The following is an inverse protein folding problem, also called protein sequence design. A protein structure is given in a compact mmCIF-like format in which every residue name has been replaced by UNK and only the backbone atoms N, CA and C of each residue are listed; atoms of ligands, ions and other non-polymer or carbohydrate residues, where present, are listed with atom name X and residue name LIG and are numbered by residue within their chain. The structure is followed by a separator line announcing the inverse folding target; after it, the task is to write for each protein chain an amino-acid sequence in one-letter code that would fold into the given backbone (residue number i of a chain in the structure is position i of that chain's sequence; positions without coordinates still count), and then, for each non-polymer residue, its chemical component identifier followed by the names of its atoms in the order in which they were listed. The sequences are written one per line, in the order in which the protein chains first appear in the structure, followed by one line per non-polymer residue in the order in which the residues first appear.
data_IF_872981061025
#
_entry.id   IF_872981061025
#
_cell.length_a   1.000
_cell.length_b   1.000
_cell.length_c   1.000
_cell.angle_alpha   90.00
_cell.angle_beta   90.00
_cell.angle_gamma   90.00
#
_symmetry.space_group_name_H-M   'P 1'
#
loop_
_entity.id
_entity.type
_entity.pdbx_description
1 polymer ?
#
# COMPACT_ATOMS: atom_id res chain seq x y z
N UNK A 1 17.09 9.16 23.43
CA UNK A 1 15.80 8.45 22.11
C UNK A 1 14.61 9.53 23.17
N UNK A 2 14.59 10.51 22.17
CA UNK A 2 13.22 11.23 23.18
C UNK A 2 12.18 10.62 21.79
N UNK A 3 10.91 9.92 23.31
CA UNK A 3 9.73 9.25 22.29
C UNK A 3 9.25 10.71 21.77
N UNK A 4 8.66 10.65 20.63
CA UNK A 4 8.03 11.62 20.10
C UNK A 4 6.32 11.65 20.53
N UNK A 5 6.21 12.52 21.23
CA UNK A 5 4.75 12.87 22.00
C UNK A 5 3.54 12.99 20.99
N UNK A 6 3.89 12.51 19.66
CA UNK A 6 2.63 12.10 18.93
C UNK A 6 2.30 10.91 18.11
N UNK A 7 1.67 10.08 18.86
CA UNK A 7 1.36 8.74 18.84
C UNK A 7 1.20 8.35 17.55
N UNK A 8 0.65 9.26 16.76
CA UNK A 8 0.46 9.29 15.06
C UNK A 8 1.64 8.99 14.14
N UNK A 9 2.73 9.39 14.71
CA UNK A 9 4.08 9.09 14.05
C UNK A 9 4.66 8.05 14.61
N UNK A 10 3.94 6.75 15.55
CA UNK A 10 4.43 6.00 15.72
C UNK A 10 4.10 4.64 14.81
N UNK A 11 4.32 3.45 15.10
CA UNK A 11 4.00 2.47 14.09
C UNK A 11 2.76 1.66 14.23
N UNK A 12 2.62 1.65 15.72
CA UNK A 12 1.45 0.72 16.42
C UNK A 12 -0.19 1.74 15.97
N UNK A 13 -0.25 2.63 16.48
CA UNK A 13 -1.61 3.52 16.90
C UNK A 13 -2.20 3.28 15.13
N UNK A 14 -1.29 3.54 14.24
CA UNK A 14 -1.86 3.96 12.79
C UNK A 14 -2.57 2.40 12.40
N UNK A 15 -1.77 1.62 12.98
CA UNK A 15 -2.47 0.24 12.32
C UNK A 15 -3.57 -0.04 13.22
N UNK A 16 -3.42 0.23 14.50
CA UNK A 16 -4.62 -0.02 15.53
C UNK A 16 -6.26 0.44 14.71
N UNK A 17 -5.56 2.01 14.28
CA UNK A 17 -6.53 2.67 13.66
C UNK A 17 -7.78 2.68 12.41
N UNK A 18 -6.51 1.89 11.85
CA UNK A 18 -6.82 1.14 10.22
C UNK A 18 -7.81 -0.31 10.49
N UNK A 19 -7.39 -0.54 11.81
CA UNK A 19 -8.53 -1.65 11.78
C UNK A 19 -9.81 -1.40 12.28
N UNK A 20 -9.67 -0.66 13.60
CA UNK A 20 -11.06 0.24 13.59
C UNK A 20 -11.62 0.79 12.54
N UNK A 21 -11.09 1.20 12.06
CA UNK A 21 -12.06 2.16 10.71
C UNK A 21 -12.55 1.01 10.14
N UNK A 22 -11.79 0.42 9.63
CA UNK A 22 -12.37 -1.18 8.32
C UNK A 22 -13.22 -1.91 9.32
N UNK A 23 -13.35 -2.43 10.59
CA UNK A 23 -14.36 -3.35 11.23
C UNK A 23 -15.56 -2.07 11.26
N UNK A 24 -15.41 -1.11 11.53
CA UNK A 24 -16.54 0.14 11.64
C UNK A 24 -17.29 0.30 10.61
N UNK A 25 -16.69 0.57 8.89
CA UNK A 25 -16.90 0.34 7.53
C UNK A 25 -17.42 -0.51 7.93
N UNK A 26 -16.82 -2.13 7.74
CA UNK A 26 -17.86 -3.37 7.81
C UNK A 26 -18.96 -3.67 8.78
N UNK A 27 -19.10 -3.16 9.83
CA UNK A 27 -20.03 -2.93 10.55
C UNK A 27 -20.88 -2.33 10.21
N UNK A 28 -20.94 -0.93 10.05
CA UNK A 28 -22.08 -0.26 9.72
C UNK A 28 -22.66 0.01 8.35
N UNK A 29 -21.95 -1.04 7.31
CA UNK A 29 -22.20 -1.60 6.07
C UNK A 29 -23.32 -2.61 6.25
N UNK A 30 -23.49 -3.78 7.45
CA UNK A 30 -24.37 -4.49 7.90
C UNK A 30 -25.36 -4.40 8.70
N UNK A 31 -25.32 -3.27 9.48
CA UNK A 31 -26.71 -2.55 10.11
C UNK A 31 -27.75 -1.91 9.29
N UNK A 32 -29.25 -2.00 10.07
CA UNK A 32 -29.84 -0.82 9.52
C UNK A 32 -29.48 0.75 9.56
N UNK A 33 -28.83 0.98 9.82
CA UNK A 33 -27.88 2.37 8.80
C UNK A 33 -27.41 2.06 7.27
N UNK A 34 -27.24 0.98 6.66
CA UNK A 34 -26.50 0.74 5.44
C UNK A 34 -27.51 1.70 4.58
N UNK A 35 -28.48 2.14 4.22
CA UNK A 35 -29.43 2.93 3.26
C UNK A 35 -28.72 4.38 3.76
N UNK A 36 -28.79 4.91 4.91
CA UNK A 36 -28.43 5.83 4.82
C UNK A 36 -27.00 6.66 4.54
N UNK A 37 -25.98 5.82 5.15
CA UNK A 37 -24.42 5.90 5.26
C UNK A 37 -24.05 6.17 3.63
N UNK A 38 -24.92 4.73 2.76
CA UNK A 38 -24.71 4.73 1.48
C UNK A 38 -25.01 5.56 0.79
N UNK A 39 -26.13 6.15 1.21
CA UNK A 39 -26.56 7.62 0.44
C UNK A 39 -25.74 8.65 0.52
N UNK A 40 -25.26 8.57 1.65
CA UNK A 40 -23.81 9.50 2.21
C UNK A 40 -23.00 9.62 1.20
N UNK A 41 -21.84 8.34 1.29
CA UNK A 41 -20.95 7.95 0.95
C UNK A 41 -21.17 8.15 -0.91
N UNK A 42 -21.85 7.97 -1.39
CA UNK A 42 -22.55 8.13 -3.15
C UNK A 42 -22.90 9.86 -3.02
N UNK A 43 -23.39 10.42 -1.96
CA UNK A 43 -23.19 11.95 -2.85
C UNK A 43 -22.12 12.43 -3.36
N UNK A 44 -22.59 13.11 -4.31
CA UNK A 44 -21.74 13.17 -5.70
C UNK A 44 -21.64 15.23 -5.05
N UNK A 45 -19.83 15.66 -5.08
CA UNK A 45 -19.54 16.65 -5.03
C UNK A 45 -18.55 17.45 -6.48
N UNK A 46 -19.32 18.06 -7.30
CA UNK A 46 -18.77 18.51 -8.61
C UNK A 46 -18.37 19.91 -8.47
N UNK A 47 -17.14 19.71 -9.02
CA UNK A 47 -16.20 21.32 -9.02
C UNK A 47 -16.93 21.77 -10.26
N UNK A 48 -17.39 23.15 -10.33
CA UNK A 48 -18.24 23.57 -11.54
C UNK A 48 -16.82 24.41 -12.13
N UNK A 49 -17.60 24.02 -13.53
CA UNK A 49 -16.51 24.27 -15.20
C UNK A 49 -15.51 22.96 -14.90
N UNK A 50 -15.16 21.95 -14.58
CA UNK A 50 -14.66 20.94 -14.70
C UNK A 50 -15.85 19.50 -15.11
N UNK A 51 -14.12 18.61 -15.24
CA UNK A 51 -14.96 17.41 -15.75
C UNK A 51 -15.38 16.59 -14.17
N UNK A 52 -14.69 17.20 -13.43
CA UNK A 52 -14.75 16.49 -12.05
C UNK A 52 -16.46 16.18 -11.12
N UNK A 53 -16.69 15.55 -11.34
CA UNK A 53 -18.23 15.06 -10.75
C UNK A 53 -17.77 13.71 -9.47
N UNK A 54 -17.55 13.89 -8.68
CA UNK A 54 -16.88 12.94 -7.56
C UNK A 54 -17.63 12.18 -6.57
N UNK A 55 -18.62 10.78 -6.05
CA UNK A 55 -18.93 10.85 -4.70
C UNK A 55 -17.75 10.87 -3.61
N UNK A 56 -18.58 11.24 -2.29
CA UNK A 56 -18.10 11.40 -1.09
C UNK A 56 -16.52 9.87 -1.19
N UNK A 57 -17.55 9.11 -1.50
CA UNK A 57 -16.54 7.89 -1.59
C UNK A 57 -15.23 7.63 -2.41
N UNK A 58 -15.51 8.96 -4.10
CA UNK A 58 -14.56 8.77 -4.66
C UNK A 58 -13.62 9.78 -4.69
N UNK A 59 -13.79 10.84 -3.75
CA UNK A 59 -13.15 12.21 -3.18
C UNK A 59 -12.06 11.17 -2.46
N UNK A 60 -12.93 10.40 -1.08
CA UNK A 60 -11.54 10.05 -0.28
C UNK A 60 -10.69 8.63 -1.03
N UNK A 61 -11.09 7.93 -1.92
CA UNK A 61 -10.32 7.05 -2.92
C UNK A 61 -8.98 7.39 -4.02
N UNK A 62 -9.57 8.57 -4.51
CA UNK A 62 -9.05 9.40 -5.87
C UNK A 62 -8.11 10.28 -4.98
N UNK A 63 -8.96 11.27 -4.46
CA UNK A 63 -8.46 12.93 -4.13
C UNK A 63 -7.37 12.24 -2.76
N UNK A 64 -7.85 11.83 -1.23
CA UNK A 64 -6.83 11.71 -0.22
C UNK A 64 -6.07 10.77 -1.04
N UNK A 65 -6.18 9.45 -1.35
CA UNK A 65 -4.97 8.74 -1.13
C UNK A 65 -4.07 9.28 -2.33
N UNK A 66 -4.30 10.27 -3.10
CA UNK A 66 -3.23 10.80 -4.12
C UNK A 66 -2.55 11.06 -3.26
N UNK A 67 -2.78 12.19 -1.74
CA UNK A 67 -2.13 12.31 -1.10
C UNK A 67 -1.15 11.43 0.04
N UNK A 68 -1.31 10.65 -0.01
CA UNK A 68 -1.34 9.36 0.37
C UNK A 68 0.06 8.65 -0.33
N UNK A 69 -0.38 8.48 -1.71
CA UNK A 69 0.72 8.00 -2.53
C UNK A 69 2.19 9.04 -3.34
N UNK A 70 1.69 10.32 -2.66
CA UNK A 70 2.58 11.55 -2.61
C UNK A 70 3.33 11.46 -2.16
N UNK A 71 3.31 10.87 -0.18
CA UNK A 71 3.78 10.48 0.79
C UNK A 71 5.13 9.53 0.57
N UNK A 72 3.95 8.10 0.25
CA UNK A 72 4.76 7.17 -0.23
C UNK A 72 6.14 7.10 -1.34
N UNK A 73 5.83 7.94 -2.56
CA UNK A 73 6.68 8.27 -3.39
C UNK A 73 7.77 8.93 -3.10
N UNK A 74 7.58 10.02 -2.18
CA UNK A 74 8.86 10.61 -1.45
C UNK A 74 9.74 9.65 -0.85
N UNK A 75 8.84 8.91 0.12
CA UNK A 75 9.34 7.62 0.70
C UNK A 75 10.58 7.08 0.13
N UNK A 76 9.56 6.49 -1.15
CA UNK A 76 10.30 5.73 -2.38
C UNK A 76 11.64 5.71 -2.67
N UNK A 77 11.30 7.70 -3.33
CA UNK A 77 12.46 7.92 -3.70
C UNK A 77 13.40 8.61 -2.87
N UNK A 78 13.38 8.70 -1.42
CA UNK A 78 14.41 8.68 -0.21
C UNK A 78 15.33 7.61 -0.27
N UNK A 79 14.46 6.03 -0.08
CA UNK A 79 15.30 5.08 0.28
C UNK A 79 15.72 4.57 -1.00
N UNK A 80 15.59 4.84 -2.58
CA UNK A 80 16.84 4.73 -3.82
C UNK A 80 17.67 5.51 -3.77
N UNK A 81 17.86 6.59 -3.00
CA UNK A 81 19.07 7.61 -3.50
C UNK A 81 19.59 7.65 -2.42
N UNK A 82 19.01 7.20 -1.00
CA UNK A 82 20.22 7.67 -0.07
C UNK A 82 19.61 6.25 1.41
N UNK A 83 18.90 5.70 0.96
CA UNK A 83 18.38 4.67 1.90
C UNK A 83 18.60 3.32 1.72
N UNK A 84 17.99 2.10 1.87
CA UNK A 84 18.19 0.58 2.27
C UNK A 84 18.32 0.33 0.46
N UNK A 85 17.94 0.80 -0.56
CA UNK A 85 18.14 0.45 -2.06
C UNK A 85 18.76 1.25 -2.47
N UNK A 86 19.72 2.07 -1.76
CA UNK A 86 20.57 3.26 -2.73
C UNK A 86 21.86 2.44 -3.72
N UNK A 87 22.12 0.78 -3.67
CA UNK A 87 22.93 0.49 -4.14
C UNK A 87 22.62 -0.99 -4.33
N UNK A 88 23.31 -1.41 -5.54
CA UNK A 88 23.03 -2.97 -6.21
C UNK A 88 22.69 -3.74 -5.13
N UNK A 89 23.96 -3.83 -4.59
CA UNK A 89 24.18 -4.72 -2.96
C UNK A 89 23.33 -4.92 -2.03
N UNK A 90 22.92 -3.72 -1.58
CA UNK A 90 21.65 -3.43 -0.60
C UNK A 90 20.59 -3.96 -1.18
N UNK A 91 20.07 -3.95 -2.54
CA UNK A 91 18.54 -4.09 -3.11
C UNK A 91 18.43 -5.60 -3.58
N UNK A 92 19.83 -6.08 -3.86
CA UNK A 92 19.16 -7.23 -4.62
C UNK A 92 18.72 -8.79 -4.03
N UNK A 93 18.50 -8.65 -2.38
CA UNK A 93 17.98 -9.84 -1.97
C UNK A 93 16.59 -9.07 -1.97
N UNK A 94 16.04 -7.97 -1.43
CA UNK A 94 14.76 -8.04 -0.96
C UNK A 94 13.94 -7.44 -2.45
N UNK A 95 15.01 -7.79 -3.60
CA UNK A 95 14.71 -7.43 -5.11
C UNK A 95 13.90 -8.66 -5.52
N UNK A 96 14.60 -9.51 -5.23
CA UNK A 96 14.92 -10.77 -5.63
C UNK A 96 13.47 -11.47 -4.85
N UNK A 97 13.04 -11.81 -3.58
CA UNK A 97 12.05 -11.68 -2.60
C UNK A 97 10.84 -11.45 -2.97
N UNK A 98 10.86 -9.72 -3.32
CA UNK A 98 9.54 -9.06 -3.48
C UNK A 98 9.23 -9.30 -5.04
N UNK A 99 10.11 -10.14 -5.68
CA UNK A 99 9.50 -11.04 -7.10
C UNK A 99 8.73 -11.95 -6.72
N UNK A 100 9.33 -13.02 -5.60
CA UNK A 100 8.50 -14.21 -5.50
C UNK A 100 7.22 -13.52 -4.86
N UNK A 101 7.17 -12.68 -3.95
CA UNK A 101 6.36 -11.99 -3.04
C UNK A 101 5.34 -11.13 -4.29
N UNK A 102 5.50 -11.17 -5.80
CA UNK A 102 4.58 -10.93 -6.47
C UNK A 102 4.32 -12.22 -7.61
N UNK A 103 5.16 -13.08 -7.96
CA UNK A 103 4.80 -14.01 -8.94
C UNK A 103 3.96 -14.98 -8.14
N UNK A 104 4.53 -15.44 -6.64
CA UNK A 104 3.32 -16.66 -6.34
C UNK A 104 1.87 -16.40 -5.80
N UNK A 105 2.31 -15.19 -5.04
CA UNK A 105 0.50 -14.94 -5.05
C UNK A 105 -0.11 -14.58 -6.46
N UNK A 106 0.22 -14.18 -7.45
CA UNK A 106 -0.48 -14.30 -8.65
C UNK A 106 -0.71 -15.45 -9.16
N UNK A 107 0.19 -16.66 -9.01
CA UNK A 107 0.04 -17.88 -9.42
C UNK A 107 -1.03 -18.75 -8.47
N UNK A 108 -0.87 -18.27 -7.74
CA UNK A 108 -1.87 -18.93 -6.17
C UNK A 108 -3.28 -18.52 -6.98
N UNK A 109 -3.65 -17.34 -7.02
CA UNK A 109 -5.07 -16.64 -7.58
C UNK A 109 -5.67 -17.09 -9.11
N UNK A 110 -4.62 -17.39 -9.60
CA UNK A 110 -5.02 -17.68 -11.39
C UNK A 110 -5.23 -19.53 -11.34
N UNK A 111 -4.16 -20.02 -10.28
CA UNK A 111 -5.09 -21.32 -10.07
C UNK A 111 -6.40 -21.87 -9.68
N UNK A 112 -6.96 -21.13 -8.56
CA UNK A 112 -8.33 -20.78 -8.12
C UNK A 112 -9.24 -20.32 -8.59
N UNK A 113 -8.58 -18.90 -8.97
CA UNK A 113 -9.83 -17.96 -9.99
C UNK A 113 -9.89 -17.75 -11.49
N UNK A 114 -8.53 -17.81 -11.97
CA UNK A 114 -8.20 -17.92 -13.53
C UNK A 114 -8.85 -18.55 -14.42
N UNK A 115 -9.77 -19.61 -14.02
CA UNK A 115 -10.24 -20.47 -15.18
C UNK A 115 -11.80 -19.98 -15.53
N UNK A 116 -12.51 -18.90 -14.58
CA UNK A 116 -13.35 -17.76 -14.86
C UNK A 116 -13.09 -16.67 -15.40
N UNK A 117 -13.35 -15.93 -16.62
CA UNK A 117 -13.00 -14.81 -17.31
C UNK A 117 -13.75 -13.64 -16.35
N UNK A 118 -14.81 -13.12 -15.37
CA UNK A 118 -15.34 -12.91 -14.44
C UNK A 118 -14.13 -12.49 -13.37
N UNK A 119 -13.39 -13.46 -12.69
CA UNK A 119 -12.69 -13.27 -11.52
C UNK A 119 -11.88 -13.37 -11.62
N UNK A 120 -10.65 -13.72 -13.02
CA UNK A 120 -9.09 -13.72 -13.47
C UNK A 120 -8.79 -12.36 -13.05
N UNK A 121 -9.70 -11.25 -13.66
CA UNK A 121 -9.01 -9.41 -13.71
C UNK A 121 -8.38 -9.35 -12.06
N UNK A 122 -8.91 -10.15 -10.76
CA UNK A 122 -8.47 -9.43 -9.39
C UNK A 122 -7.11 -10.06 -9.06
N UNK A 123 -6.20 -10.98 -10.34
CA UNK A 123 -5.37 -11.43 -9.73
C UNK A 123 -3.60 -10.38 -9.29
N UNK A 124 -3.80 -8.81 -9.77
CA UNK A 124 -3.02 -7.97 -9.18
C UNK A 124 -3.00 -8.00 -7.29
N UNK A 125 -4.73 -7.83 -6.78
CA UNK A 125 -5.09 -7.92 -5.86
C UNK A 125 -3.77 -8.72 -4.54
N UNK A 126 -3.31 -9.61 -4.70
CA UNK A 126 -3.15 -10.34 -3.91
C UNK A 126 -1.02 -10.09 -3.64
N UNK A 127 -0.77 -9.05 -4.26
CA UNK A 127 0.45 -8.71 -5.16
C UNK A 127 1.08 -7.83 -3.80
N UNK A 128 0.10 -6.81 -2.79
CA UNK A 128 0.45 -5.90 -2.65
C UNK A 128 0.83 -5.87 -1.15
N UNK A 129 1.32 -5.15 0.04
CA UNK A 129 1.75 -4.91 1.40
C UNK A 129 1.45 -4.02 1.65
N UNK A 130 0.80 -4.12 2.74
CA UNK A 130 0.70 -2.75 3.87
C UNK A 130 2.22 -2.49 4.21
N UNK A 131 2.43 -1.63 4.77
CA UNK A 131 3.77 -1.36 4.88
C UNK A 131 3.84 -0.83 6.52
N UNK A 132 2.52 0.16 6.52
CA UNK A 132 2.22 0.55 8.31
C UNK A 132 1.53 -1.06 9.11
N UNK A 133 0.74 -1.10 8.79
CA UNK A 133 0.48 -2.92 9.70
C UNK A 133 1.41 -3.79 9.87
N UNK A 134 2.40 -3.86 8.65
CA UNK A 134 3.61 -5.45 8.55
C UNK A 134 4.55 -4.73 10.00
N UNK A 135 4.77 -3.14 9.75
CA UNK A 135 5.45 -2.66 10.54
C UNK A 135 5.22 -2.80 12.07
N UNK A 136 4.03 -2.28 12.26
CA UNK A 136 2.74 -2.25 13.37
C UNK A 136 2.86 -3.36 14.03
N UNK A 137 3.07 -4.66 13.06
CA UNK A 137 3.13 -5.96 13.83
C UNK A 137 4.52 -6.01 14.38
N UNK A 138 5.15 -5.75 13.66
CA UNK A 138 6.60 -6.08 13.89
C UNK A 138 7.01 -5.24 15.13
N UNK A 139 6.87 -3.87 15.52
CA UNK A 139 6.86 -2.78 16.65
C UNK A 139 6.03 -4.13 18.04
N UNK A 140 5.26 -4.44 17.80
CA UNK A 140 4.11 -4.70 18.76
C UNK A 140 4.82 -6.47 19.22
N UNK A 141 5.02 -7.39 18.14
CA UNK A 141 5.28 -8.26 18.28
C UNK A 141 7.43 -8.81 18.52
N UNK A 142 7.90 -8.44 17.33
CA UNK A 142 9.34 -7.87 17.27
C UNK A 142 10.44 -7.61 18.09
N UNK A 143 9.90 -7.10 19.11
CA UNK A 143 10.94 -7.00 20.31
C UNK A 143 12.01 -7.95 20.95
N UNK A 144 13.06 -7.82 20.49
CA UNK A 144 14.48 -8.60 20.59
C UNK A 144 15.15 -9.19 18.75
N UNK A 145 14.15 -9.10 17.81
CA UNK A 145 14.61 -9.13 16.88
C UNK A 145 15.97 -8.06 16.42
N UNK A 146 16.65 -8.65 15.22
CA UNK A 146 17.67 -8.02 14.43
C UNK A 146 17.05 -7.13 13.86
N UNK A 147 17.98 -5.05 14.24
CA UNK A 147 17.12 -4.50 13.49
C UNK A 147 17.26 -4.45 11.76
N UNK A 148 18.32 -5.43 10.48
CA UNK A 148 17.84 -6.45 9.81
C UNK A 148 16.54 -6.50 8.86
N UNK A 149 16.23 -7.35 9.91
CA UNK A 149 14.63 -7.73 9.76
C UNK A 149 13.70 -6.83 9.02
N UNK A 150 13.88 -5.80 9.95
CA UNK A 150 12.76 -4.48 9.72
C UNK A 150 13.41 -3.86 8.26
N UNK A 151 14.60 -3.72 8.65
CA UNK A 151 15.33 -3.60 6.76
C UNK A 151 15.29 -3.73 5.81
N UNK A 152 14.79 -5.36 5.76
CA UNK A 152 14.58 -6.17 4.63
C UNK A 152 13.05 -6.14 4.52
N UNK A 153 12.41 -6.15 5.48
CA UNK A 153 11.00 -5.88 5.47
C UNK A 153 10.32 -4.39 4.75
N UNK A 154 11.06 -3.55 5.03
CA UNK A 154 10.65 -2.23 4.72
C UNK A 154 10.98 -2.28 2.89
N UNK A 155 12.28 -2.53 2.74
CA UNK A 155 12.86 -2.67 1.10
C UNK A 155 11.89 -3.52 0.81
N UNK A 156 11.62 -4.45 0.85
CA UNK A 156 10.37 -5.54 0.21
C UNK A 156 9.13 -5.04 0.16
N UNK A 157 8.32 -4.26 1.10
CA UNK A 157 7.53 -3.34 0.95
C UNK A 157 7.34 -1.99 0.10
N UNK A 158 8.42 -1.68 0.04
CA UNK A 158 8.52 -0.57 -1.24
C UNK A 158 8.59 -1.08 -2.53
N UNK A 159 9.19 -2.16 -2.52
CA UNK A 159 9.38 -3.00 -3.90
C UNK A 159 7.84 -3.02 -4.34
N UNK A 160 7.26 -4.12 -3.55
CA UNK A 160 6.19 -4.34 -4.19
C UNK A 160 4.93 -2.97 -4.04
N UNK A 161 5.35 -1.89 -3.23
CA UNK A 161 4.18 -0.76 -3.62
C UNK A 161 5.05 -0.04 -4.89
N UNK A 162 6.27 0.00 -5.53
CA UNK A 162 5.76 -0.08 -7.32
C UNK A 162 5.99 -0.48 -7.76
N UNK A 163 5.29 -1.99 -7.53
CA UNK A 163 4.62 -3.12 -8.50
C UNK A 163 3.60 -2.53 -8.96
N UNK A 164 2.98 -2.40 -7.21
CA UNK A 164 1.18 -2.05 -7.64
C UNK A 164 0.81 -0.76 -8.00
N UNK A 165 1.98 0.07 -7.53
CA UNK A 165 1.87 1.86 -8.76
C UNK A 165 1.71 0.95 -9.91
N UNK A 166 2.68 0.21 -10.74
CA UNK A 166 2.83 -0.11 -12.04
C UNK A 166 1.75 -0.84 -12.49
N UNK A 167 0.47 -1.15 -11.73
CA UNK A 167 -0.02 -2.36 -11.74
C UNK A 167 -1.41 -1.51 -11.81
N UNK A 168 -2.07 -0.47 -11.02
CA UNK A 168 -2.58 0.58 -11.07
C UNK A 168 -2.05 1.75 -12.34
N UNK A 169 -1.61 2.01 -13.01
CA UNK A 169 -0.85 2.58 -13.53
C UNK A 169 -1.43 2.17 -15.31
N UNK A 170 -1.06 0.86 -15.59
CA UNK A 170 -1.35 0.40 -16.62
C UNK A 170 -2.14 -0.50 -16.97
N UNK A 171 -2.54 -1.32 -15.71
CA UNK A 171 -3.78 -2.23 -16.03
C UNK A 171 -4.86 -2.14 -15.88
N UNK A 172 -5.48 -0.52 -15.06
CA UNK A 172 -6.48 0.31 -15.18
C UNK A 172 -6.98 1.56 -15.24
N UNK A 173 -6.13 1.48 -16.59
CA UNK A 173 -6.19 3.03 -17.50
C UNK A 173 -6.93 2.65 -18.71
N UNK A 174 -8.41 3.62 -18.33
CA UNK A 174 -9.12 3.18 -19.00
C UNK A 174 -9.31 4.29 -20.22
N UNK A 175 -9.72 4.35 -21.68
CA UNK A 175 -9.76 5.90 -22.26
C UNK A 175 -8.77 6.87 -22.53
N UNK A 176 -7.52 6.22 -22.78
CA UNK A 176 -6.67 7.29 -22.15
C UNK A 176 -6.54 8.41 -22.97
N UNK A 177 -6.83 9.92 -22.67
CA UNK A 177 -6.91 11.06 -22.95
C UNK A 177 -5.09 11.59 -23.11
N UNK A 178 -4.40 11.26 -24.01
CA UNK A 178 -3.09 11.76 -24.18
C UNK A 178 -2.96 13.10 -24.17
N UNK A 179 -3.52 14.21 -24.54
CA UNK A 179 -3.31 15.60 -24.35
C UNK A 179 -3.53 15.97 -23.13
N UNK A 180 -4.59 15.15 -22.08
CA UNK A 180 -4.77 15.83 -20.70
C UNK A 180 -3.17 14.64 -20.17
N UNK A 181 -3.37 13.85 -20.24
CA UNK A 181 -1.75 13.32 -19.58
C UNK A 181 -0.20 13.96 -20.31
N UNK A 182 -0.61 14.61 -21.23
CA UNK A 182 0.59 15.53 -21.93
C UNK A 182 0.41 16.90 -20.81
N UNK A 183 -0.49 17.52 -21.22
CA UNK A 183 -0.59 18.04 -20.26
C UNK A 183 -0.39 18.13 -18.32
N UNK A 184 -0.23 17.18 -18.08
CA UNK A 184 -0.48 16.71 -16.65
C UNK A 184 1.32 16.54 -16.60
N UNK A 185 1.34 16.21 -17.56
CA UNK A 185 3.35 15.83 -17.20
C UNK A 185 4.31 17.28 -17.79
N UNK A 186 3.56 18.16 -18.61
CA UNK A 186 4.18 19.70 -18.23
C UNK A 186 3.79 20.35 -16.90
N UNK A 187 2.63 19.41 -15.92
CA UNK A 187 2.23 20.55 -14.68
C UNK A 187 3.23 19.72 -13.60
N UNK A 188 3.84 18.19 -13.89
CA UNK A 188 4.54 17.51 -13.26
C UNK A 188 6.49 18.42 -13.48
N UNK A 189 6.42 18.73 -14.56
CA UNK A 189 7.44 19.71 -14.82
C UNK A 189 7.84 20.87 -14.23
N UNK A 190 6.64 21.44 -13.74
CA UNK A 190 6.67 22.98 -13.39
C UNK A 190 6.61 22.57 -12.06
N UNK A 191 6.03 21.67 -11.41
CA UNK A 191 6.01 21.10 -9.93
C UNK A 191 7.25 21.13 -9.54
N UNK A 192 8.28 20.43 -10.28
CA UNK A 192 9.65 20.01 -10.43
C UNK A 192 10.51 21.42 -10.29
N UNK A 193 10.16 22.17 -10.83
CA UNK A 193 11.07 23.75 -11.20
C UNK A 193 10.64 24.29 -9.74
N UNK A 194 9.27 24.29 -9.40
CA UNK A 194 9.43 25.24 -8.51
C UNK A 194 9.61 24.48 -7.00
N UNK A 195 9.45 23.06 -7.21
CA UNK A 195 10.29 22.54 -5.87
C UNK A 195 11.98 23.01 -6.24
N UNK A 196 12.05 22.65 -7.26
CA UNK A 196 13.61 23.16 -7.04
C UNK A 196 14.21 24.75 -6.55
N UNK A 197 13.07 25.79 -6.79
CA UNK A 197 12.99 26.75 -6.59
C UNK A 197 12.71 27.14 -5.08
N UNK A 198 11.55 26.58 -4.52
CA UNK A 198 11.53 26.33 -3.08
C UNK A 198 12.93 25.91 -1.93
N UNK A 199 13.33 25.14 -2.40
CA UNK A 199 14.46 24.44 -2.19
C UNK A 199 15.95 25.69 -1.85
N UNK A 200 16.06 26.19 -3.06
CA UNK A 200 16.82 27.48 -3.54
C UNK A 200 16.23 29.14 -2.93
N UNK A 201 15.13 29.19 -2.31
CA UNK A 201 14.62 30.68 -2.03
C UNK A 201 13.57 30.24 -0.53
N UNK A 202 13.44 29.58 -0.66
CA UNK A 202 12.53 29.11 1.34
C UNK A 202 11.50 30.08 1.07
N UNK A 203 10.59 30.65 0.40
CA UNK A 203 9.86 31.23 -0.16
C UNK A 203 8.22 31.00 -0.04
N UNK A 204 7.61 31.76 0.67
CA UNK A 204 6.22 30.79 0.62
C UNK A 204 5.50 30.60 0.10
N UNK A 205 5.41 31.74 -1.09
CA UNK A 205 4.28 31.84 -2.42
C UNK A 205 4.92 31.02 -3.22
N UNK A 206 5.76 30.56 -3.37
CA UNK A 206 6.28 28.91 -4.03
C UNK A 206 5.57 27.86 -3.79
N UNK A 207 5.54 27.30 -2.34
CA UNK A 207 4.81 26.55 -1.66
C UNK A 207 3.50 26.66 -2.15
N UNK A 208 2.61 27.65 -1.99
CA UNK A 208 1.57 27.63 -2.49
C UNK A 208 1.21 27.69 -3.74
N UNK A 209 2.23 27.83 -4.62
CA UNK A 209 1.59 27.76 -6.26
C UNK A 209 2.23 26.13 -6.38
N UNK A 210 3.15 25.67 -5.55
CA UNK A 210 3.48 24.08 -5.76
C UNK A 210 1.81 22.85 -5.72
N UNK A 211 0.97 23.76 -4.32
CA UNK A 211 0.31 22.95 -4.20
C UNK A 211 -1.07 23.44 -5.02
N UNK A 212 -0.99 24.38 -5.80
CA UNK A 212 -2.23 24.98 -6.78
C UNK A 212 -2.06 24.13 -8.36
N UNK A 213 -0.18 23.72 -8.47
CA UNK A 213 -0.07 23.30 -9.71
C UNK A 213 -0.19 21.84 -9.65
N UNK A 214 0.08 20.87 -8.42
CA UNK A 214 -0.42 19.63 -7.59
C UNK A 214 -1.75 19.49 -7.63
N UNK A 215 -2.48 20.25 -7.32
CA UNK A 215 -3.82 20.03 -7.60
C UNK A 215 -4.17 20.43 -9.29
N UNK A 216 -3.99 20.59 -9.77
CA UNK A 216 -4.30 21.22 -10.99
C UNK A 216 -3.46 19.88 -12.25
N UNK A 217 -2.38 19.56 -11.09
CA UNK A 217 -2.10 18.05 -12.04
C UNK A 217 -2.62 17.14 -11.85
N UNK A 218 -3.00 16.85 -10.74
CA UNK A 218 -4.33 15.75 -10.04
C UNK A 218 -5.50 15.87 -10.68
N UNK A 219 -5.76 16.73 -10.63
CA UNK A 219 -7.30 17.18 -11.60
C UNK A 219 -6.98 16.68 -13.11
N UNK A 220 -5.71 17.19 -13.79
CA UNK A 220 -5.39 16.85 -15.09
C UNK A 220 -5.12 15.34 -15.12
N UNK A 221 -5.04 14.31 -14.37
CA UNK A 221 -4.52 13.06 -14.49
C UNK A 221 -6.04 12.27 -14.29
N UNK A 222 -6.70 12.91 -12.90
CA UNK A 222 -7.88 11.98 -13.24
C UNK A 222 -8.93 12.39 -14.50
N UNK A 223 -8.82 13.46 -14.93
CA UNK A 223 -9.55 13.34 -16.58
C UNK A 223 -8.78 12.96 -18.06
N UNK A 224 -7.94 12.13 -17.58
CA UNK A 224 -7.36 12.12 -18.71
C UNK A 224 -7.33 10.35 -18.84
N UNK A 225 -8.20 9.85 -17.90
CA UNK A 225 -8.26 8.06 -17.69
C UNK A 225 -7.23 7.29 -17.18
N UNK A 226 -6.32 7.77 -16.67
CA UNK A 226 -5.40 7.17 -15.65
C UNK A 226 -5.88 7.68 -14.39
N UNK A 227 -5.48 6.72 -13.42
CA UNK A 227 -6.14 6.60 -11.79
C UNK A 227 -5.34 7.81 -11.45
N UNK A 228 -6.11 8.59 -10.23
CA UNK A 228 -5.74 9.83 -10.44
C UNK A 228 -4.80 9.99 -9.14
N UNK A 229 -4.47 8.90 -8.08
CA UNK A 229 -3.31 8.54 -7.48
C UNK A 229 -1.93 8.76 -8.22
N UNK A 230 -1.85 8.23 -9.16
CA UNK A 230 -0.82 8.32 -9.99
C UNK A 230 0.28 9.54 -10.52
N UNK A 231 -1.30 11.17 -10.05
CA UNK A 231 -0.69 12.02 -9.99
C UNK A 231 0.31 12.28 -8.52
N UNK A 232 -0.10 11.48 -7.66
CA UNK A 232 0.74 12.05 -6.27
C UNK A 232 1.88 11.66 -6.32
N UNK A 233 1.91 9.80 -6.92
CA UNK A 233 2.98 9.28 -7.24
C UNK A 233 4.40 10.41 -8.33
N UNK A 234 3.82 10.63 -9.11
CA UNK A 234 4.62 11.36 -10.36
C UNK A 234 4.88 12.74 -9.75
N UNK A 235 4.29 13.90 -8.30
CA UNK A 235 4.70 14.45 -7.91
C UNK A 235 5.17 14.35 -6.94
N UNK A 236 5.39 12.90 -6.22
CA UNK A 236 6.63 12.90 -5.07
C UNK A 236 7.56 12.48 -5.84
N UNK A 237 7.90 11.76 -6.64
CA UNK A 237 8.96 11.65 -7.33
C UNK A 237 9.90 12.96 -7.74
N UNK A 238 9.21 13.55 -8.59
CA UNK A 238 10.52 14.48 -8.84
C UNK A 238 10.07 16.06 -7.71
N UNK A 239 10.23 15.92 -6.54
CA UNK A 239 10.45 16.52 -5.32
C UNK A 239 11.44 16.58 -4.89
N UNK A 240 11.97 17.83 -4.75
CA UNK A 240 13.36 18.39 -4.40
C UNK A 240 13.53 17.57 -3.08
N UNK A 241 14.83 17.71 -2.41
CA UNK A 241 14.90 16.38 -1.23
C UNK A 241 14.67 17.23 0.24
N UNK A 242 14.83 18.70 0.10
CA UNK A 242 14.47 19.40 1.01
C UNK A 242 12.48 19.57 1.46
N UNK A 243 12.42 20.27 0.18
CA UNK A 243 11.17 19.95 0.18
C UNK A 243 10.04 18.73 0.89
N UNK A 244 10.57 17.93 0.12
CA UNK A 244 10.14 16.30 0.22
C UNK A 244 10.00 16.31 1.66
N UNK A 245 11.37 16.28 2.40
CA UNK A 245 11.47 15.58 3.58
C UNK A 245 10.32 17.04 4.57
N UNK A 246 10.20 17.70 4.30
CA UNK A 246 9.20 18.62 4.75
C UNK A 246 8.03 18.21 4.72
N UNK A 247 7.45 18.09 3.88
CA UNK A 247 6.46 17.95 3.49
C UNK A 247 5.65 15.98 3.68
N UNK A 248 6.49 15.30 3.60
CA UNK A 248 6.47 13.61 4.36
C UNK A 248 6.02 14.33 5.65
N UNK A 249 7.55 15.02 6.40
CA UNK A 249 7.04 15.06 7.87
C UNK A 249 5.78 15.88 8.13
N UNK A 250 5.36 16.42 7.64
CA UNK A 250 4.07 17.40 7.75
C UNK A 250 2.72 16.75 7.64
N UNK A 251 2.75 15.96 6.22
CA UNK A 251 2.11 15.29 6.21
C UNK A 251 1.51 13.61 6.83
N UNK A 252 2.34 13.13 7.45
CA UNK A 252 2.49 11.35 7.78
C UNK A 252 1.24 11.02 8.97
N UNK A 253 1.41 12.93 9.69
CA UNK A 253 0.43 12.41 10.93
C UNK A 253 -0.84 12.52 10.44
N UNK A 254 -1.39 13.40 9.03
CA UNK A 254 -2.47 13.66 8.59
C UNK A 254 -3.11 12.57 7.81
N UNK A 255 -1.97 11.55 7.25
CA UNK A 255 -2.28 10.13 6.52
C UNK A 255 -2.65 9.26 6.93
N UNK A 256 -1.65 9.17 8.16
CA UNK A 256 -1.82 8.21 8.94
C UNK A 256 -3.02 8.32 10.09
N UNK A 257 -3.57 9.65 10.47
CA UNK A 257 -4.63 9.71 11.59
C UNK A 257 -5.94 9.93 10.91
N UNK A 258 -5.79 10.35 9.47
CA UNK A 258 -7.22 10.63 8.62
C UNK A 258 -7.59 9.94 7.74
N UNK A 259 -6.45 10.39 6.43
CA UNK A 259 -6.55 9.74 5.49
C UNK A 259 -6.73 8.83 4.96
N UNK A 260 -5.73 7.45 5.47
CA UNK A 260 -6.00 5.96 5.63
C UNK A 260 -7.21 5.32 5.96
N UNK A 261 -7.23 5.86 7.66
CA UNK A 261 -8.54 5.68 7.92
C UNK A 261 -9.69 5.69 7.41
N UNK A 262 -10.25 7.30 6.59
CA UNK A 262 -11.13 6.95 6.15
C UNK A 262 -11.30 6.04 5.29
N UNK A 263 -10.37 6.08 3.93
CA UNK A 263 -9.94 5.07 3.20
C UNK A 263 -10.58 3.58 3.54
N UNK A 264 -9.60 2.88 4.67
CA UNK A 264 -10.22 1.72 5.20
C UNK A 264 -11.49 1.59 5.58
N UNK A 265 -12.16 2.63 6.23
CA UNK A 265 -13.49 2.77 6.25
C UNK A 265 -14.34 2.77 5.01
N UNK A 266 -13.97 3.47 4.13
CA UNK A 266 -14.98 3.72 2.68
C UNK A 266 -15.06 2.08 2.21
N UNK A 267 -13.10 1.53 1.88
CA UNK A 267 -13.34 0.68 1.28
C UNK A 267 -13.64 -0.55 1.60
N UNK A 268 -14.13 -0.86 3.03
CA UNK A 268 -14.82 -2.02 4.01
C UNK A 268 -16.17 -1.86 3.87
N UNK A 269 -16.67 -0.65 3.41
CA UNK A 269 -17.54 -0.24 3.44
C UNK A 269 -18.84 -1.42 2.51
N UNK A 270 -18.41 -3.08 2.62
CA UNK A 270 -19.13 -3.56 1.96
C UNK A 270 -20.27 -4.65 2.83
N UNK A 271 -21.33 -4.99 2.17
CA UNK A 271 -22.54 -5.59 2.89
C UNK A 271 -22.24 -6.94 2.95
N UNK A 272 -21.94 -8.06 3.49
CA UNK A 272 -21.58 -9.49 4.04
C UNK A 272 -22.87 -10.28 3.18
N UNK A 273 -22.36 -11.05 1.43
CA UNK A 273 -23.73 -11.47 0.99
C UNK A 273 -24.20 -12.87 1.78
N UNK A 274 -25.67 -12.71 1.52
CA UNK A 274 -26.03 -13.76 2.69
C UNK A 274 -26.29 -15.33 1.69
N UNK A 275 -25.18 -15.74 1.58
CA UNK A 275 -24.61 -16.66 0.38
C UNK A 275 -23.90 -17.98 1.80
N UNK A 276 -24.04 -18.87 1.03
CA UNK A 276 -23.41 -20.15 1.74
C UNK A 276 -21.62 -19.96 1.16
N UNK A 277 -21.28 -20.02 2.45
CA UNK A 277 -19.61 -20.04 2.36
C UNK A 277 -18.75 -20.81 0.85
N UNK A 278 -19.80 -22.03 0.53
CA UNK A 278 -19.63 -22.71 -0.64
C UNK A 278 -19.51 -22.20 -1.72
N UNK A 279 -20.51 -20.83 -1.66
CA UNK A 279 -21.09 -20.62 -3.13
C UNK A 279 -20.17 -18.50 -3.46
N UNK A 280 -19.34 -18.42 -1.92
CA UNK A 280 -18.31 -17.42 -2.53
C UNK A 280 -17.94 -17.35 -3.62
N UNK A 281 -17.58 -16.35 -4.48
CA UNK A 281 -16.84 -16.47 -5.93
C UNK A 281 -15.29 -17.03 -5.45
N UNK A 282 -14.66 -17.99 -6.78
CA UNK A 282 -13.50 -17.93 -6.65
C UNK A 282 -12.66 -16.75 -6.23
N UNK A 283 -12.93 -15.98 -6.34
CA UNK A 283 -11.79 -14.73 -6.56
C UNK A 283 -11.89 -14.21 -4.69
N UNK A 284 -12.67 -14.29 -3.58
CA UNK A 284 -12.74 -14.41 -2.51
C UNK A 284 -11.69 -15.40 -1.78
N UNK A 285 -11.94 -16.78 -2.41
CA UNK A 285 -11.23 -17.69 -1.99
C UNK A 285 -9.40 -17.38 -2.15
N UNK A 286 -9.28 -17.28 -3.75
CA UNK A 286 -8.25 -17.24 -4.34
C UNK A 286 -7.39 -15.77 -3.84
N UNK A 287 -7.85 -14.71 -2.94
CA UNK A 287 -7.09 -14.01 -2.28
C UNK A 287 -7.06 -13.99 -0.80
N UNK A 288 -7.95 -14.87 0.39
CA UNK A 288 -8.17 -15.79 1.43
C UNK A 288 -7.17 -16.21 0.94
N UNK A 289 -6.13 -17.23 0.13
CA UNK A 289 -5.44 -18.32 0.04
C UNK A 289 -4.07 -17.31 -0.37
N UNK A 290 -3.79 -16.64 -1.28
CA UNK A 290 -2.91 -15.88 -2.03
C UNK A 290 -2.18 -15.13 -1.41
N UNK A 291 -3.21 -14.23 -0.17
CA UNK A 291 -2.49 -13.16 0.42
C UNK A 291 -1.29 -14.02 1.52
N UNK A 292 -1.99 -14.48 2.37
CA UNK A 292 -0.83 -15.21 3.26
C UNK A 292 -0.19 -16.63 2.94
N UNK A 293 -0.16 -17.11 2.40
CA UNK A 293 0.18 -18.47 1.67
C UNK A 293 0.88 -18.18 0.47
N UNK A 294 0.58 -17.46 -0.29
CA UNK A 294 1.02 -16.98 -1.92
C UNK A 294 2.18 -16.17 -1.33
N UNK A 295 2.27 -15.23 -0.74
CA UNK A 295 3.56 -14.19 0.45
C UNK A 295 4.59 -15.25 0.83
N UNK A 296 3.71 -15.80 2.13
CA UNK A 296 4.63 -16.58 2.81
C UNK A 296 6.01 -17.37 1.80
N UNK A 297 5.31 -17.84 0.96
CA UNK A 297 5.87 -19.35 -0.01
C UNK A 297 6.63 -18.11 -0.66
N UNK A 298 6.28 -17.23 -1.62
CA UNK A 298 6.79 -16.41 -2.21
C UNK A 298 8.07 -15.58 -1.89
N UNK A 299 7.99 -15.25 -0.85
CA UNK A 299 8.89 -14.55 -0.68
C UNK A 299 10.18 -15.27 0.60
N UNK A 300 9.30 -16.20 1.18
CA UNK A 300 10.37 -17.05 1.72
C UNK A 300 11.50 -18.00 0.64
N UNK A 301 10.69 -18.54 -0.86
CA UNK A 301 11.64 -19.04 -0.83
C UNK A 301 12.19 -18.19 -1.97
N UNK A 302 12.29 -17.10 -2.53
CA UNK A 302 12.75 -16.41 -3.32
C UNK A 302 13.99 -15.58 -2.59
N UNK A 303 13.56 -15.53 -1.15
CA UNK A 303 14.76 -15.09 -0.60
C UNK A 303 15.65 -15.57 -0.18
N UNK A 304 14.96 -16.96 -0.14
CA UNK A 304 15.96 -17.95 0.10
C UNK A 304 17.29 -18.52 -1.29
N UNK A 305 16.42 -18.12 -2.24
CA UNK A 305 17.25 -18.46 -3.43
C UNK A 305 18.33 -17.20 -3.63
N UNK A 306 17.88 -15.78 -3.39
CA UNK A 306 18.67 -14.79 -3.42
C UNK A 306 19.79 -15.14 -2.71
N UNK A 307 20.05 -15.66 -1.40
CA UNK A 307 21.19 -16.26 -0.84
C UNK A 307 21.95 -17.22 -1.35
N UNK A 308 21.95 -17.50 -2.23
CA UNK A 308 22.49 -18.31 -3.25
C UNK A 308 23.62 -17.59 -4.38
N UNK A 309 22.96 -16.54 -4.93
CA UNK A 309 23.17 -15.19 -5.67
C UNK A 309 24.01 -14.63 -5.14
N UNK A 310 24.42 -14.12 -4.13
CA UNK A 310 24.93 -12.93 -3.59
C UNK A 310 25.99 -13.05 -3.83
N UNK A 311 26.32 -11.56 -4.65
CA UNK A 311 27.65 -10.70 -4.56
C UNK A 311 28.88 -11.21 -3.24
N UNK A 312 29.66 -11.46 -3.98
CA UNK A 312 31.07 -11.25 -3.13
C UNK A 312 31.15 -10.15 -2.33
N UNK A 313 31.21 -10.06 -0.89
CA UNK A 313 31.44 -8.25 0.12
C UNK A 313 30.07 -8.05 0.31
N UNK A 314 28.88 -8.55 -0.30
CA UNK A 314 27.45 -7.79 0.54
C UNK A 314 27.18 -8.75 1.76
N UNK A 315 26.45 -7.63 2.85
CA UNK A 315 25.96 -8.00 4.27
C UNK A 315 25.93 -9.53 4.79
N UNK A 316 25.76 -9.99 5.78
CA UNK A 316 25.50 -11.13 5.84
C UNK A 316 23.96 -11.50 5.59
N UNK A 317 23.68 -12.72 5.48
CA UNK A 317 22.30 -12.51 5.08
C UNK A 317 21.63 -12.94 6.16
N UNK A 318 20.07 -12.30 6.21
CA UNK A 318 19.07 -13.05 7.04
C UNK A 318 18.90 -15.07 6.79
N UNK A 319 18.71 -15.58 8.31
CA UNK A 319 18.59 -16.63 7.92
C UNK A 319 16.97 -16.71 7.75
N UNK A 320 17.24 -17.93 7.41
CA UNK A 320 15.72 -18.35 6.69
C UNK A 320 14.53 -18.27 7.13
N UNK A 321 14.62 -18.66 8.55
CA UNK A 321 13.67 -18.29 9.72
C UNK A 321 13.13 -16.67 9.40
N UNK A 322 13.95 -15.65 9.56
CA UNK A 322 13.74 -14.34 9.67
C UNK A 322 13.21 -13.87 8.17
N UNK A 323 13.68 -14.51 7.43
CA UNK A 323 12.81 -14.13 5.56
C UNK A 323 11.55 -14.38 5.74
N UNK A 324 11.22 -16.10 6.48
CA UNK A 324 9.84 -16.39 6.85
C UNK A 324 8.95 -15.48 7.71
N UNK A 325 9.91 -14.76 8.48
CA UNK A 325 8.86 -14.17 9.24
C UNK A 325 8.62 -13.00 8.84
N UNK A 326 9.69 -12.13 7.60
CA UNK A 326 9.51 -10.84 7.05
C UNK A 326 7.86 -11.69 5.78
N UNK A 327 8.09 -12.65 5.09
CA UNK A 327 7.27 -13.25 4.35
C UNK A 327 5.82 -13.32 4.87
N UNK A 328 5.64 -13.95 6.16
CA UNK A 328 4.21 -13.72 7.28
C UNK A 328 3.73 -11.92 7.13
N UNK A 329 4.73 -10.92 7.23
CA UNK A 329 4.55 -9.94 7.50
C UNK A 329 3.81 -8.92 6.22
N UNK A 330 4.93 -9.55 5.12
CA UNK A 330 3.96 -9.22 3.43
C UNK A 330 3.04 -9.60 3.30
N UNK A 331 2.26 -10.66 3.79
CA UNK A 331 1.00 -11.17 3.78
C UNK A 331 -0.04 -10.32 3.86
N UNK A 332 0.06 -9.25 4.58
CA UNK A 332 -0.74 -8.21 5.12
C UNK A 332 -0.65 -7.26 3.79
N UNK A 333 -1.82 -7.18 2.95
CA UNK A 333 -2.05 -6.33 1.78
C UNK A 333 -2.69 -4.82 1.87
N UNK A 334 -4.07 -5.26 2.64
CA UNK A 334 -4.42 -4.27 3.07
C UNK A 334 -5.41 -3.09 2.75
N UNK A 335 -4.63 -1.83 2.50
CA UNK A 335 -4.94 -0.55 2.22
C UNK A 335 -4.59 -1.16 0.79
N UNK A 336 -3.62 -1.44 0.38
CA UNK A 336 -3.42 -1.05 -1.27
C UNK A 336 -4.09 -2.33 -2.30
N UNK A 337 -4.05 -3.49 -1.07
CA UNK A 337 -5.31 -4.50 -2.03
C UNK A 337 -6.71 -4.51 -1.73
N UNK A 338 -7.15 -3.63 -0.92
CA UNK A 338 -8.48 -3.10 -0.93
C UNK A 338 -8.74 -1.82 -2.09
N UNK A 339 -7.09 -0.99 -2.83
CA UNK A 339 -8.19 -0.29 -3.95
C UNK A 339 -7.74 -0.92 -5.06
N UNK A 340 -6.47 -2.26 -5.08
CA UNK A 340 -6.53 -2.76 -6.29
C UNK A 340 -7.95 -3.46 -6.59
N UNK A 341 -8.49 -4.79 -5.57
CA UNK A 341 -10.09 -4.99 -5.48
C UNK A 341 -11.31 -3.84 -6.35
N UNK A 342 -11.12 -3.15 -5.48
CA UNK A 342 -12.22 -1.97 -6.46
C UNK A 342 -11.53 -1.40 -7.42
N UNK A 343 -10.63 -1.48 -7.99
CA UNK A 343 -10.30 -1.37 -9.49
C UNK A 343 -11.03 -2.17 -10.38
N UNK A 344 -10.32 -3.49 -9.91
CA UNK A 344 -10.44 -4.94 -10.55
C UNK A 344 -11.53 -5.65 -11.16
N UNK A 345 -12.83 -4.87 -10.28
CA UNK A 345 -13.74 -5.02 -10.38
C UNK A 345 -14.43 -3.92 -10.35
N UNK A 346 -14.15 -2.93 -10.75
CA UNK A 346 -15.02 -1.81 -10.78
C UNK A 346 -16.66 -1.90 -11.59
N UNK A 347 -16.62 -2.60 -12.47
CA UNK A 347 -17.91 -3.33 -13.30
C UNK A 347 -19.20 -4.29 -12.79
N UNK A 348 -18.48 -5.38 -11.62
CA UNK A 348 -19.31 -6.28 -10.80
C UNK A 348 -18.92 -5.75 -9.37
N UNK A 349 -19.79 -5.12 -9.17
CA UNK A 349 -20.34 -4.76 -7.42
C UNK A 349 -20.35 -5.97 -6.72
N UNK A 350 -20.86 -7.08 -6.90
CA UNK A 350 -21.01 -8.43 -6.37
C UNK A 350 -19.99 -9.33 -6.11
N UNK A 351 -18.80 -8.95 -6.93
CA UNK A 351 -17.59 -9.88 -7.05
C UNK A 351 -16.21 -8.75 -6.33
N UNK A 352 -16.72 -7.56 -6.49
CA UNK A 352 -16.42 -7.01 -6.13
C UNK A 352 -16.23 -6.62 -4.32
N UNK A 353 -16.94 -6.49 -3.79
CA UNK A 353 -17.36 -7.08 -2.24
C UNK A 353 -16.81 -8.21 -2.09
N UNK A 354 -17.20 -9.51 -2.50
CA UNK A 354 -16.46 -10.72 -2.21
C UNK A 354 -15.07 -10.37 -2.22
N UNK A 355 -14.16 -9.72 -3.33
CA UNK A 355 -13.08 -9.39 -2.92
C UNK A 355 -12.57 -8.89 -1.81
N UNK A 356 -13.15 -7.87 -1.48
CA UNK A 356 -12.65 -6.94 -0.46
C UNK A 356 -12.77 -7.71 0.67
N UNK A 357 -13.88 -8.36 0.75
CA UNK A 357 -14.18 -9.00 2.14
C UNK A 357 -12.98 -10.34 2.15
N UNK A 358 -12.74 -10.88 1.19
CA UNK A 358 -11.49 -11.51 0.80
C UNK A 358 -9.73 -11.19 1.42
N UNK A 359 -9.93 -10.08 0.97
CA UNK A 359 -8.91 -8.90 1.49
C UNK A 359 -8.82 -8.93 2.59
N UNK A 360 -9.74 -8.52 3.49
CA UNK A 360 -10.14 -8.26 5.12
C UNK A 360 -9.59 -9.33 5.49
N UNK A 361 -10.36 -10.92 5.22
CA UNK A 361 -10.00 -11.90 5.61
C UNK A 361 -9.06 -12.50 5.54
N UNK A 362 -8.13 -12.25 4.42
CA UNK A 362 -6.93 -13.02 3.64
C UNK A 362 -5.72 -12.04 5.01
N UNK A 363 -5.90 -10.33 4.87
CA UNK A 363 -4.89 -10.12 5.93
C UNK A 363 -4.86 -10.06 7.12
N UNK A 364 -6.26 -10.29 7.88
CA UNK A 364 -6.42 -10.91 9.39
C UNK A 364 -6.06 -12.32 9.07
N UNK A 365 -5.92 -13.09 8.65
CA UNK A 365 -5.07 -14.37 8.80
C UNK A 365 -3.48 -14.18 8.72
N UNK A 366 -3.40 -13.06 7.52
CA UNK A 366 -2.04 -12.32 7.59
C UNK A 366 -1.25 -12.06 8.49
N UNK A 367 -1.85 -11.31 9.19
CA UNK A 367 -1.58 -10.64 11.07
C UNK A 367 -1.45 -11.28 11.88
N UNK A 368 -2.71 -12.61 11.94
CA UNK A 368 -2.60 -13.70 12.84
C UNK A 368 -1.20 -14.83 12.82
N UNK A 369 -1.14 -15.15 11.76
CA UNK A 369 0.37 -15.76 11.63
C UNK A 369 1.99 -15.19 11.48
N UNK A 370 1.43 -13.83 11.08
CA UNK A 370 2.63 -13.13 10.98
C UNK A 370 3.26 -12.71 12.71
N UNK A 371 1.99 -12.39 13.52
CA UNK A 371 1.98 -12.32 14.99
C UNK A 371 2.78 -13.04 15.69
N UNK A 372 2.11 -14.64 15.24
CA UNK A 372 2.89 -15.65 16.03
C UNK A 372 3.94 -16.19 15.64
N UNK A 373 4.36 -15.65 14.06
CA UNK A 373 6.21 -16.30 13.32
C UNK A 373 7.24 -15.03 14.57
N UNK A 374 6.60 -13.71 14.16
CA UNK A 374 7.19 -12.67 14.77
C UNK A 374 7.46 -12.94 16.25
N UNK A 375 6.75 -13.43 16.79
CA UNK A 375 7.42 -13.65 18.37
C UNK A 375 7.79 -14.64 18.60
N UNK A 376 7.72 -15.76 17.90
CA UNK A 376 8.01 -16.96 18.09
C UNK A 376 10.15 -16.88 18.00
N UNK A 377 10.13 -15.85 17.29
CA UNK A 377 11.40 -15.75 16.40
C UNK A 377 12.07 -14.80 17.21
N UNK A 378 11.68 -13.66 17.77
CA UNK A 378 11.60 -12.77 19.24
C UNK A 378 11.83 -13.30 20.45
N UNK A 379 11.35 -14.46 20.47
CA UNK A 379 11.50 -15.53 21.79
C UNK A 379 12.92 -16.26 21.95
N UNK A 380 13.27 -16.66 20.58
CA UNK A 380 14.01 -17.46 20.08
C UNK A 380 15.91 -16.21 20.15
N UNK A 381 15.58 -15.03 19.48
CA UNK A 381 16.40 -14.33 19.99
C UNK A 381 17.04 -13.61 21.57
N UNK A 382 16.06 -13.44 21.83
CA UNK A 382 15.96 -12.93 23.45
C UNK A 382 16.58 -14.29 24.59
N UNK A 383 16.12 -15.38 24.20
CA UNK A 383 16.85 -16.51 24.91
C UNK A 383 18.51 -16.85 24.36
N UNK A 384 19.00 -17.07 23.17
CA UNK A 384 20.45 -16.78 22.47
C UNK A 384 21.01 -15.75 22.85
N UNK A 385 20.16 -14.67 23.08
CA UNK A 385 20.87 -13.34 24.38
C UNK A 385 21.09 -13.57 25.27
N UNK A 386 20.30 -14.17 26.32
CA UNK A 386 21.02 -14.20 27.72
C UNK A 386 21.38 -15.18 28.14
N UNK A 387 21.70 -16.49 27.21
CA UNK A 387 22.23 -17.71 27.06
C UNK A 387 23.99 -17.16 26.81
N UNK A 388 24.15 -16.19 25.97
CA UNK A 388 25.53 -15.57 25.97
C UNK A 388 25.95 -14.47 26.91
N UNK A 389 25.22 -14.28 27.52
CA UNK A 389 25.61 -12.98 29.26
C UNK A 389 25.81 -14.10 29.93
#
# INVERSE_FOLDING_TARGET
MRISANPLRGQQFPAVLLLVAAGLGLLLANLPTHDALAAFLDFHIAIPGTALDLSIAHWVSDGLLAVFFLVVAIELRHELTHGELDSPRKAVQPAIAATGGVLVPIAVYLLIAGGDGTTAPGWPIPTATDIAFALGVLAMFGKGLPSRVRVFLLALAILDDIIGIIFIAVLFAEDVQWLLFGLAIVGVAVFWALSRLLHAKGHPLIAVAMVLVGVLTWGLVASSGIHATIAGVLLGLVMSPVPAGRTRHALEPTVNGAILPLFAFVAAFVVIPAVSITQLSPAFWAIVVALPVGKIIGISLFGWLAMRIRPKGADPALPFADILAAGALGGIGFTVSLLLANLAFADDGGIRDQAILGVLVGSLIALVLSGIIVSLRARWYRRVASAAS
#
